data_IF_686226673454
#
_entry.id   IF_686226673454
#
_cell.length_a   1.000
_cell.length_b   1.000
_cell.length_c   1.000
_cell.angle_alpha   90.00
_cell.angle_beta   90.00
_cell.angle_gamma   90.00
#
_symmetry.space_group_name_H-M   'P 1'
#
loop_
_entity.id
_entity.type
_entity.pdbx_description
1 polymer ?
#
# COMPACT_ATOMS: atom_id res chain seq x y z
N UNK A 1 -51.18 -32.36 4.10
CA UNK A 1 -50.54 -33.47 2.99
C UNK A 1 -50.12 -32.46 2.07
N UNK A 2 -49.29 -31.75 2.30
CA UNK A 2 -47.93 -31.60 2.01
C UNK A 2 -47.59 -31.60 -0.25
N UNK A 3 -47.14 -30.61 -0.60
CA UNK A 3 -45.48 -30.79 -0.82
C UNK A 3 -45.11 -28.84 -0.98
N UNK A 4 -43.97 -28.78 -0.22
CA UNK A 4 -43.72 -27.26 -0.51
C UNK A 4 -42.02 -28.16 -0.97
N UNK A 5 -41.78 -28.16 -1.75
CA UNK A 5 -40.39 -28.39 -2.42
C UNK A 5 -39.48 -27.05 -3.03
N UNK A 6 -39.30 -26.12 -2.25
CA UNK A 6 -38.10 -25.17 -2.08
C UNK A 6 -37.14 -25.56 -3.37
N UNK A 7 -37.03 -24.93 -4.29
CA UNK A 7 -35.98 -24.47 -4.67
C UNK A 7 -34.89 -24.39 -4.22
N UNK A 8 -34.08 -25.14 -3.31
CA UNK A 8 -32.81 -24.76 -2.80
C UNK A 8 -31.98 -24.64 -3.96
N UNK A 9 -31.59 -23.88 -4.90
CA UNK A 9 -30.74 -23.63 -5.68
C UNK A 9 -29.16 -23.26 -4.96
N UNK A 10 -28.38 -24.67 -3.80
CA UNK A 10 -27.05 -24.24 -3.84
C UNK A 10 -26.09 -23.59 -4.64
N UNK A 11 -25.77 -22.50 -3.97
CA UNK A 11 -24.74 -21.74 -4.83
C UNK A 11 -23.91 -22.26 -5.19
N UNK A 12 -23.38 -22.54 -6.28
CA UNK A 12 -22.38 -23.57 -7.05
C UNK A 12 -21.44 -22.46 -6.33
N UNK A 13 -20.44 -22.52 -5.09
CA UNK A 13 -19.27 -21.62 -4.45
C UNK A 13 -17.74 -22.02 -5.24
N UNK A 14 -16.80 -21.66 -5.54
CA UNK A 14 -15.69 -21.81 -5.58
C UNK A 14 -14.54 -21.99 -4.48
N UNK A 15 -14.33 -23.31 -4.23
CA UNK A 15 -13.26 -23.01 -3.23
C UNK A 15 -11.62 -22.24 -3.35
N UNK A 16 -11.51 -22.65 -4.02
CA UNK A 16 -10.32 -21.65 -4.70
C UNK A 16 -10.18 -20.12 -4.41
N UNK A 17 -11.33 -19.40 -4.86
CA UNK A 17 -11.60 -18.46 -4.83
C UNK A 17 -12.13 -17.81 -2.99
N UNK A 18 -12.92 -18.87 -2.56
CA UNK A 18 -12.67 -18.47 -1.18
C UNK A 18 -11.83 -18.49 -0.30
N UNK A 19 -10.56 -18.83 -0.67
CA UNK A 19 -9.55 -19.10 -0.22
C UNK A 19 -8.60 -17.97 -0.57
N UNK A 20 -8.76 -17.77 -1.55
CA UNK A 20 -8.27 -16.45 -2.21
C UNK A 20 -8.79 -14.92 -1.02
N UNK A 21 -10.24 -14.92 -1.27
CA UNK A 21 -10.58 -14.10 -0.64
C UNK A 21 -10.43 -14.21 0.76
N UNK A 22 -10.13 -15.45 1.38
CA UNK A 22 -9.56 -15.33 2.82
C UNK A 22 -8.19 -14.53 2.87
N UNK A 23 -7.25 -14.89 1.74
CA UNK A 23 -6.07 -14.42 1.47
C UNK A 23 -5.66 -12.93 1.81
N UNK A 24 -6.72 -12.32 0.79
CA UNK A 24 -6.72 -10.61 0.61
C UNK A 24 -7.65 -9.97 1.87
N UNK A 25 -8.69 -10.48 2.59
CA UNK A 25 -8.74 -9.82 3.42
C UNK A 25 -7.70 -10.70 4.96
N UNK A 26 -7.16 -10.89 4.77
CA UNK A 26 -5.81 -11.34 5.80
C UNK A 26 -5.04 -10.42 5.73
N UNK A 27 -4.30 -9.91 3.85
CA UNK A 27 -3.58 -9.04 3.40
C UNK A 27 -3.96 -7.60 3.81
N UNK A 28 -5.51 -7.15 3.75
CA UNK A 28 -5.99 -6.18 4.35
C UNK A 28 -6.27 -5.61 5.79
N UNK A 29 -6.84 -6.76 6.60
CA UNK A 29 -5.91 -6.82 8.47
C UNK A 29 -4.52 -6.69 8.61
N UNK A 30 -3.61 -6.58 7.68
CA UNK A 30 -2.06 -6.46 7.68
C UNK A 30 -1.63 -7.61 8.69
N UNK A 31 -2.34 -8.95 8.77
CA UNK A 31 -2.05 -10.29 9.14
C UNK A 31 -0.70 -10.94 8.41
N UNK A 32 -0.03 -11.96 9.36
CA UNK A 32 0.99 -12.71 9.43
C UNK A 32 1.27 -13.09 7.75
N UNK A 33 2.74 -12.79 7.24
CA UNK A 33 2.36 -13.06 5.61
C UNK A 33 2.84 -14.43 5.30
N UNK A 34 3.20 -15.36 6.46
CA UNK A 34 2.90 -16.98 6.41
C UNK A 34 1.86 -17.28 6.26
N UNK A 35 0.82 -16.69 7.03
CA UNK A 35 -0.55 -17.08 6.63
C UNK A 35 -1.53 -16.66 5.59
N UNK A 36 -0.84 -15.64 5.17
CA UNK A 36 -1.21 -15.19 3.73
C UNK A 36 -0.86 -16.29 2.75
N UNK A 37 0.40 -16.62 2.49
CA UNK A 37 0.97 -17.39 1.68
C UNK A 37 0.44 -18.77 2.29
N UNK A 38 -0.09 -19.06 3.06
CA UNK A 38 -0.80 -20.26 3.22
C UNK A 38 -2.27 -20.88 2.65
N UNK A 39 -2.50 -19.67 2.58
CA UNK A 39 -3.96 -19.25 1.99
C UNK A 39 -4.22 -19.47 0.51
N UNK A 40 -3.40 -18.74 -0.02
CA UNK A 40 -2.31 -18.45 -1.41
C UNK A 40 -2.27 -19.83 -2.21
N UNK A 41 -1.38 -20.27 -1.59
CA UNK A 41 -0.56 -21.88 -1.70
C UNK A 41 -1.87 -22.69 -2.13
N UNK A 42 -2.78 -22.91 -1.24
CA UNK A 42 -3.87 -23.94 -0.49
C UNK A 42 -4.80 -23.17 -1.76
N UNK A 43 -4.74 -22.10 -2.26
CA UNK A 43 -6.33 -21.77 -3.70
C UNK A 43 -5.49 -22.16 -4.92
N UNK A 44 -4.47 -21.99 -4.99
CA UNK A 44 -3.55 -22.28 -6.17
C UNK A 44 -3.60 -24.12 -6.56
N UNK A 45 -3.14 -25.15 -4.93
CA UNK A 45 -3.49 -26.42 -5.39
C UNK A 45 -4.84 -26.94 -5.56
N UNK A 46 -5.71 -26.17 -4.64
CA UNK A 46 -7.42 -26.13 -5.06
C UNK A 46 -7.88 -26.27 -6.34
N UNK A 47 -7.50 -24.64 -6.95
CA UNK A 47 -7.64 -24.31 -8.29
C UNK A 47 -7.19 -25.73 -9.18
N UNK A 48 -5.88 -26.22 -9.07
CA UNK A 48 -5.02 -27.03 -9.75
C UNK A 48 -5.26 -29.18 -9.49
N UNK A 49 -6.74 -29.03 -8.66
CA UNK A 49 -7.17 -30.73 -8.57
C UNK A 49 -8.48 -30.44 -8.80
N UNK A 50 -8.45 -31.26 -9.55
CA UNK A 50 -9.76 -32.38 -9.97
C UNK A 50 -11.22 -31.92 -9.01
N UNK A 51 -12.27 -31.02 -9.59
CA UNK A 51 -13.45 -31.27 -8.78
C UNK A 51 -14.09 -31.97 -8.18
N UNK A 52 -13.86 -33.43 -9.06
CA UNK A 52 -14.44 -34.57 -8.42
C UNK A 52 -13.54 -35.05 -7.59
N UNK A 53 -12.05 -35.14 -7.82
CA UNK A 53 -11.09 -35.90 -6.94
C UNK A 53 -11.09 -34.61 -5.66
N UNK A 54 -11.65 -33.51 -5.66
CA UNK A 54 -11.87 -32.52 -4.32
C UNK A 54 -13.02 -32.80 -3.63
N UNK A 55 -14.14 -33.20 -4.07
CA UNK A 55 -15.54 -33.23 -3.72
C UNK A 55 -15.27 -34.80 -2.84
N UNK A 56 -14.45 -35.84 -3.76
CA UNK A 56 -14.44 -36.89 -2.69
C UNK A 56 -13.19 -37.30 -1.75
N UNK A 57 -12.42 -36.41 -2.01
CA UNK A 57 -11.12 -36.01 -0.59
C UNK A 57 -12.08 -35.32 0.41
N UNK A 58 -13.03 -34.53 -0.03
CA UNK A 58 -13.64 -33.47 1.50
C UNK A 58 -15.02 -34.80 1.64
N UNK A 59 -15.55 -35.88 1.02
CA UNK A 59 -16.50 -36.58 1.24
C UNK A 59 -15.89 -37.77 2.69
N UNK A 60 -14.33 -37.71 2.55
CA UNK A 60 -13.31 -38.71 2.75
C UNK A 60 -12.54 -38.09 4.02
N UNK A 61 -12.55 -36.71 4.65
CA UNK A 61 -12.22 -35.54 5.08
C UNK A 61 -10.56 -36.23 5.16
N UNK A 62 -10.23 -35.47 3.95
CA UNK A 62 -8.50 -36.16 3.41
C UNK A 62 -8.43 -34.91 2.70
N UNK A 63 -8.50 -33.98 2.53
CA UNK A 63 -8.55 -32.56 2.04
C UNK A 63 -7.09 -31.70 2.75
N UNK A 64 -6.66 -32.21 3.42
CA UNK A 64 -5.58 -31.61 4.75
C UNK A 64 -4.15 -32.80 4.25
N UNK A 65 -4.48 -33.61 3.06
CA UNK A 65 -3.34 -34.30 2.62
C UNK A 65 -2.70 -33.87 1.07
N UNK A 66 -3.70 -32.78 0.76
CA UNK A 66 -2.89 -31.95 -0.10
C UNK A 66 -1.88 -30.72 -0.07
N UNK A 67 -0.63 -30.97 -0.87
CA UNK A 67 0.02 -30.45 -0.91
C UNK A 67 -0.18 -29.01 -0.43
N UNK A 68 -0.05 -28.69 0.35
CA UNK A 68 0.13 -26.90 0.88
C UNK A 68 -1.45 -26.66 1.42
N UNK A 69 -2.42 -27.89 1.74
CA UNK A 69 -3.61 -27.24 2.49
C UNK A 69 -3.21 -27.77 3.57
N UNK A 70 -3.65 -27.51 5.28
CA UNK A 70 -3.80 -27.44 6.28
C UNK A 70 -4.95 -27.69 7.26
N UNK A 71 -5.40 -28.08 8.05
CA UNK A 71 -6.66 -28.38 8.90
C UNK A 71 -7.38 -27.24 8.93
N UNK A 72 -6.73 -25.68 8.55
CA UNK A 72 -7.97 -24.63 8.34
C UNK A 72 -7.95 -24.25 7.43
N UNK A 73 -7.13 -24.61 6.41
CA UNK A 73 -7.49 -24.42 4.98
C UNK A 73 -8.74 -25.63 4.22
N UNK A 74 -8.51 -26.33 4.90
CA UNK A 74 -9.13 -27.70 4.20
C UNK A 74 -9.94 -27.77 4.57
N UNK A 75 -10.68 -27.39 5.87
CA UNK A 75 -11.87 -26.93 6.20
C UNK A 75 -12.81 -25.81 5.83
N UNK A 76 -12.00 -24.90 5.04
CA UNK A 76 -12.50 -23.53 3.84
C UNK A 76 -13.47 -24.06 3.15
N UNK A 77 -12.17 -25.47 2.54
CA UNK A 77 -12.87 -25.93 1.00
C UNK A 77 -13.79 -26.77 1.14
N UNK A 78 -13.78 -27.28 2.31
CA UNK A 78 -14.97 -28.18 2.48
C UNK A 78 -16.52 -27.57 2.81
N UNK A 79 -16.33 -26.33 3.76
CA UNK A 79 -17.48 -25.73 3.97
C UNK A 79 -17.72 -24.69 2.32
N UNK A 80 -17.20 -24.53 1.66
CA UNK A 80 -17.31 -23.79 0.58
C UNK A 80 -17.50 -25.07 -0.33
N UNK A 81 -17.35 -25.96 -0.41
CA UNK A 81 -18.32 -27.17 -1.37
C UNK A 81 -19.28 -27.99 -1.24
N UNK A 82 -19.79 -27.79 0.28
CA UNK A 82 -20.80 -27.53 0.94
C UNK A 82 -21.93 -26.44 0.30
N UNK A 83 -21.47 -25.21 -0.51
CA UNK A 83 -22.41 -24.44 -0.74
C UNK A 83 -22.62 -23.38 0.32
N UNK A 84 -21.51 -23.76 1.62
CA UNK A 84 -21.54 -22.56 2.76
C UNK A 84 -20.10 -21.71 2.50
N UNK A 85 -20.59 -20.03 2.67
CA UNK A 85 -19.22 -19.37 3.10
C UNK A 85 -18.57 -19.75 4.42
N UNK A 86 -16.88 -20.26 3.91
CA UNK A 86 -16.04 -20.17 5.08
C UNK A 86 -16.37 -19.42 5.99
N UNK A 87 -16.29 -20.70 7.44
CA UNK A 87 -16.84 -19.62 8.61
C UNK A 87 -15.87 -18.62 8.83
N UNK A 88 -14.53 -19.21 8.30
CA UNK A 88 -13.18 -18.09 8.53
C UNK A 88 -13.32 -16.84 7.68
N UNK A 89 -14.20 -16.86 6.50
CA UNK A 89 -14.28 -15.38 5.94
C UNK A 89 -15.13 -14.86 6.03
N UNK A 90 -16.10 -15.34 6.94
CA UNK A 90 -17.02 -14.63 7.58
C UNK A 90 -16.87 -14.01 8.62
N UNK A 91 -15.64 -14.30 9.76
CA UNK A 91 -15.56 -13.49 10.97
C UNK A 91 -14.29 -12.50 9.95
N UNK A 92 -13.52 -12.42 9.09
CA UNK A 92 -12.57 -11.52 8.46
C UNK A 92 -13.77 -10.59 8.35
N UNK A 93 -14.41 -10.74 7.55
CA UNK A 93 -15.58 -10.07 6.67
C UNK A 93 -16.21 -8.92 7.64
N UNK A 94 -16.41 -9.87 8.70
CA UNK A 94 -17.24 -9.20 9.90
C UNK A 94 -16.90 -8.32 10.61
N UNK A 95 -15.01 -7.94 10.90
CA UNK A 95 -14.21 -7.17 11.65
C UNK A 95 -13.69 -6.24 10.61
N UNK A 96 -14.09 -5.94 9.34
CA UNK A 96 -12.97 -5.21 8.36
C UNK A 96 -14.10 -3.91 8.57
N UNK A 97 -15.12 -4.05 8.93
CA UNK A 97 -16.16 -2.40 8.73
C UNK A 97 -16.16 -1.73 9.53
N UNK A 98 -15.38 -1.49 10.73
CA UNK A 98 -15.09 -0.21 11.91
C UNK A 98 -15.72 1.18 11.03
N UNK A 99 -16.42 1.64 11.38
CA UNK A 99 -16.60 2.94 10.58
C UNK A 99 -15.63 4.02 11.04
N UNK A 100 -15.25 4.88 10.15
CA UNK A 100 -14.36 6.12 10.51
C UNK A 100 -15.28 7.08 11.52
N UNK A 101 -14.43 7.41 12.54
CA UNK A 101 -15.03 8.66 12.88
C UNK A 101 -15.38 10.30 11.77
N UNK A 102 -16.03 11.02 12.35
CA UNK A 102 -16.17 11.74 11.32
C UNK A 102 -15.72 12.24 10.67
N UNK A 103 -14.28 12.98 11.18
CA UNK A 103 -13.38 13.78 10.88
C UNK A 103 -12.18 12.70 10.11
N UNK A 104 -12.31 11.69 10.22
CA UNK A 104 -11.27 10.47 9.46
C UNK A 104 -12.21 10.22 8.28
N UNK A 105 -13.46 10.10 8.12
CA UNK A 105 -14.42 10.06 7.35
C UNK A 105 -14.08 11.47 6.59
N UNK A 106 -14.13 12.28 6.38
CA UNK A 106 -13.94 13.49 5.77
C UNK A 106 -12.83 13.83 4.71
N UNK A 107 -11.49 13.50 5.63
CA UNK A 107 -10.65 12.67 4.52
C UNK A 107 -10.58 12.50 3.93
N UNK A 108 -11.02 10.65 4.57
CA UNK A 108 -11.18 9.90 3.81
C UNK A 108 -11.74 9.69 2.04
N UNK A 109 -12.96 10.65 2.14
CA UNK A 109 -14.12 10.83 1.20
C UNK A 109 -13.18 12.13 0.59
N UNK A 110 -12.41 12.81 0.80
CA UNK A 110 -11.98 13.79 0.12
C UNK A 110 -10.13 12.92 -0.63
N UNK A 111 -9.95 11.88 -0.34
CA UNK A 111 -9.05 11.37 -1.02
C UNK A 111 -9.34 11.04 -2.81
N UNK A 112 -8.69 11.86 -3.40
CA UNK A 112 -9.12 11.15 -4.77
C UNK A 112 -8.17 10.73 -5.30
N UNK A 113 -6.56 10.15 -4.58
CA UNK A 113 -5.72 9.19 -5.10
C UNK A 113 -4.68 9.19 -4.31
N UNK A 114 -3.89 8.29 -4.31
CA UNK A 114 -2.76 7.64 -3.52
C UNK A 114 -1.86 7.73 -3.74
N UNK A 115 -0.44 8.44 -3.04
CA UNK A 115 0.31 9.15 -3.93
C UNK A 115 1.74 7.87 -3.74
N UNK A 116 1.70 6.70 -3.28
CA UNK A 116 3.04 5.69 -2.45
C UNK A 116 2.40 4.38 -2.55
N UNK A 117 2.59 3.93 -4.22
CA UNK A 117 2.02 2.48 -4.15
C UNK A 117 3.67 1.65 -5.45
N UNK A 118 3.24 0.30 -5.17
CA UNK A 118 4.37 -0.75 -5.38
C UNK A 118 3.87 -1.73 -6.34
N UNK A 119 4.48 -1.80 -7.71
CA UNK A 119 4.14 -3.43 -8.27
C UNK A 119 5.06 -4.46 -8.66
N UNK A 120 4.79 -5.51 -8.84
CA UNK A 120 6.25 -6.78 -9.18
C UNK A 120 7.15 -5.98 -10.15
N UNK A 121 7.48 -4.64 -10.71
CA UNK A 121 8.39 -4.51 -10.73
C UNK A 121 9.71 -3.68 -10.19
N UNK A 122 9.15 -3.33 -8.26
CA UNK A 122 10.21 -3.61 -7.86
C UNK A 122 9.84 -4.58 -6.90
N UNK A 123 9.24 -4.36 -5.75
CA UNK A 123 9.06 -5.11 -4.18
C UNK A 123 7.39 -5.10 -3.94
N UNK A 124 6.82 -4.60 -5.02
CA UNK A 124 5.10 -5.52 -5.15
C UNK A 124 5.10 -6.65 -5.93
N UNK A 125 3.84 -7.04 -5.76
CA UNK A 125 3.51 -8.50 -5.62
C UNK A 125 2.33 -8.90 -6.89
N UNK A 126 1.86 -7.42 -7.16
CA UNK A 126 1.04 -7.77 -8.27
C UNK A 126 1.69 -6.87 -9.09
N UNK A 127 1.07 -6.83 -10.92
CA UNK A 127 1.47 -6.04 -11.93
C UNK A 127 0.20 -4.87 -11.75
N UNK A 128 1.05 -3.81 -12.54
CA UNK A 128 0.74 -2.35 -12.33
C UNK A 128 -0.63 -2.22 -12.50
N UNK A 129 -1.32 -2.90 -13.42
CA UNK A 129 -2.78 -3.50 -14.16
C UNK A 129 -3.61 -3.81 -13.30
N UNK A 130 -3.61 -4.58 -12.41
CA UNK A 130 -4.14 -5.04 -11.09
C UNK A 130 -3.85 -3.87 -9.87
N UNK A 131 -2.81 -3.02 -9.51
CA UNK A 131 -3.35 -1.93 -8.82
C UNK A 131 -4.24 -0.95 -9.19
N UNK A 132 -3.51 -0.30 -10.42
CA UNK A 132 -4.67 0.82 -11.07
C UNK A 132 -6.18 0.51 -11.43
N UNK A 133 -6.34 -1.02 -11.36
CA UNK A 133 -7.50 -1.17 -11.92
C UNK A 133 -8.50 -1.53 -9.97
N UNK A 134 -7.80 -1.70 -8.69
CA UNK A 134 -8.30 -1.72 -7.56
C UNK A 134 -8.42 -0.14 -6.82
N UNK A 135 -7.65 0.48 -7.66
CA UNK A 135 -7.60 2.22 -7.41
C UNK A 135 -9.01 2.75 -8.18
N UNK A 136 -9.16 2.43 -9.35
CA UNK A 136 -10.54 2.64 -10.05
C UNK A 136 -11.64 1.88 -8.92
N UNK A 137 -12.18 0.97 -8.73
CA UNK A 137 -12.89 0.03 -7.72
C UNK A 137 -13.08 0.99 -6.74
N UNK A 138 -11.85 1.46 -6.09
CA UNK A 138 -12.10 2.66 -5.24
C UNK A 138 -12.73 3.65 -5.26
N UNK A 139 -12.86 3.93 -6.31
CA UNK A 139 -13.36 5.45 -7.00
C UNK A 139 -11.92 6.44 -7.02
N UNK A 140 -10.65 5.91 -6.76
CA UNK A 140 -9.97 7.02 -6.83
C UNK A 140 -9.84 7.42 -8.25
N UNK A 141 -9.86 9.18 -8.10
CA UNK A 141 -8.99 9.24 -9.43
C UNK A 141 -7.62 9.39 -10.08
N UNK A 142 -6.62 9.12 -9.12
CA UNK A 142 -5.24 8.49 -9.69
C UNK A 142 -4.75 7.65 -8.64
N UNK A 143 -3.88 7.06 -9.33
CA UNK A 143 -2.62 6.03 -8.39
C UNK A 143 -1.29 6.47 -8.57
N UNK A 144 -0.73 6.86 -8.09
CA UNK A 144 0.61 7.34 -8.17
C UNK A 144 1.28 5.66 -8.23
N UNK A 145 2.52 5.51 -9.28
CA UNK A 145 2.82 4.34 -9.51
C UNK A 145 4.63 4.57 -8.89
N UNK A 146 5.09 4.21 -7.50
CA UNK A 146 6.69 4.93 -6.86
C UNK A 146 7.27 3.34 -6.30
N UNK A 147 7.14 2.91 -7.35
CA UNK A 147 8.32 1.53 -7.60
C UNK A 147 9.87 2.21 -6.89
N UNK A 148 10.55 0.89 -6.60
CA UNK A 148 11.85 2.01 -6.00
C UNK A 148 13.10 1.84 -7.08
N UNK A 149 13.97 3.03 -6.37
CA UNK A 149 14.98 3.13 -7.06
C UNK A 149 16.15 2.35 -7.17
N UNK A 150 17.31 1.98 -7.39
CA UNK A 150 18.52 0.79 -7.75
C UNK A 150 19.37 0.53 -6.43
N UNK A 151 19.52 1.03 -5.16
CA UNK A 151 19.87 0.94 -4.58
C UNK A 151 19.54 0.30 -2.85
N UNK A 152 18.06 -0.01 -3.26
CA UNK A 152 17.49 -0.88 -2.60
C UNK A 152 17.62 -2.02 -3.10
N UNK A 153 18.44 -2.71 -3.69
CA UNK A 153 19.02 -3.68 -4.14
C UNK A 153 18.23 -4.98 -3.56
N UNK A 154 17.55 -5.24 -2.23
CA UNK A 154 16.38 -6.39 -1.89
C UNK A 154 15.40 -6.41 -2.77
N UNK A 155 14.90 -4.63 -3.04
CA UNK A 155 13.58 -4.95 -3.58
C UNK A 155 13.78 -4.38 -4.83
N UNK A 156 14.97 -5.21 -5.64
CA UNK A 156 14.89 -5.22 -7.52
C UNK A 156 14.46 -3.60 -7.80
N UNK A 157 14.87 -2.50 -7.25
CA UNK A 157 15.06 -1.67 -7.59
C UNK A 157 15.02 -1.20 -9.19
N UNK A 158 14.95 0.04 -9.52
CA UNK A 158 14.87 0.48 -11.46
C UNK A 158 15.91 1.59 -11.61
N UNK A 159 16.60 0.54 -12.04
CA UNK A 159 17.45 1.12 -12.93
C UNK A 159 17.38 2.09 -13.72
N UNK A 160 17.98 3.18 -14.48
CA UNK A 160 17.33 4.37 -14.91
C UNK A 160 17.03 3.45 -16.45
N UNK A 161 17.22 2.69 -17.01
CA UNK A 161 16.88 1.72 -18.09
C UNK A 161 15.30 1.10 -18.12
N UNK A 162 15.02 0.69 -16.89
CA UNK A 162 14.12 0.22 -16.21
C UNK A 162 13.27 1.06 -16.14
N UNK A 163 13.57 2.07 -15.23
CA UNK A 163 12.57 3.36 -15.19
C UNK A 163 11.99 4.00 -16.62
N UNK A 164 12.55 3.89 -17.60
CA UNK A 164 12.44 4.43 -19.18
C UNK A 164 11.04 3.35 -19.53
N UNK A 165 11.62 2.20 -19.11
CA UNK A 165 10.60 1.18 -19.86
C UNK A 165 9.07 1.18 -18.81
N UNK A 166 9.50 1.50 -17.58
CA UNK A 166 7.81 1.68 -16.65
C UNK A 166 7.06 2.69 -17.52
N UNK A 167 7.74 3.53 -17.28
CA UNK A 167 7.40 4.99 -18.36
C UNK A 167 6.57 4.88 -19.66
N UNK A 168 7.16 4.25 -20.49
CA UNK A 168 6.09 3.66 -21.48
C UNK A 168 4.74 2.28 -21.03
N UNK A 169 5.29 1.85 -20.19
CA UNK A 169 3.99 0.84 -19.80
C UNK A 169 3.32 1.80 -19.02
N UNK A 170 3.33 2.63 -18.27
CA UNK A 170 2.31 4.24 -17.94
C UNK A 170 1.14 4.44 -18.85
N UNK A 171 2.45 4.70 -19.89
CA UNK A 171 1.72 5.36 -20.90
C UNK A 171 1.00 4.55 -21.46
N UNK A 172 1.24 3.39 -22.13
CA UNK A 172 0.50 2.38 -22.82
C UNK A 172 -1.01 1.92 -21.56
N UNK A 173 -1.18 1.89 -20.80
CA UNK A 173 -1.80 1.78 -19.93
C UNK A 173 -2.28 2.75 -19.57
N UNK A 174 -2.35 4.09 -19.38
CA UNK A 174 -2.96 5.33 -19.80
C UNK A 174 -4.11 5.35 -20.56
N UNK A 175 -3.38 5.11 -21.94
CA UNK A 175 -4.70 4.64 -23.50
C UNK A 175 -5.46 3.80 -23.05
N UNK A 176 -5.76 3.46 -22.14
CA UNK A 176 -6.96 2.06 -21.90
C UNK A 176 -7.93 2.66 -21.14
N UNK A 177 -7.16 3.56 -19.83
CA UNK A 177 -8.17 3.91 -18.61
C UNK A 177 -9.62 4.94 -19.39
N UNK A 178 -9.38 5.65 -20.01
CA UNK A 178 -10.15 6.58 -20.82
C UNK A 178 -10.27 7.72 -19.56
N UNK A 179 -11.57 8.60 -19.69
CA UNK A 179 -11.50 10.22 -18.60
C UNK A 179 -12.16 9.56 -17.84
N UNK A 180 -11.25 10.06 -16.32
CA UNK A 180 -12.03 9.83 -15.20
C UNK A 180 -10.69 8.94 -14.32
N UNK A 181 -9.75 8.42 -14.57
CA UNK A 181 -8.71 7.77 -13.96
C UNK A 181 -7.03 8.33 -14.65
N UNK A 182 -6.14 8.45 -13.93
CA UNK A 182 -4.86 8.79 -14.50
C UNK A 182 -3.73 7.87 -13.89
N UNK A 183 -3.10 6.96 -14.52
CA UNK A 183 -1.89 6.17 -13.73
C UNK A 183 -0.97 7.56 -13.82
N UNK A 184 -0.26 7.88 -12.72
CA UNK A 184 0.83 8.94 -12.19
C UNK A 184 1.80 7.84 -12.41
N UNK A 185 2.91 8.38 -12.96
CA UNK A 185 4.52 8.20 -13.30
C UNK A 185 5.18 8.72 -11.61
N UNK A 186 5.57 7.71 -10.95
CA UNK A 186 6.70 8.22 -9.74
C UNK A 186 7.60 7.08 -9.60
N UNK A 187 8.27 7.35 -8.75
CA UNK A 187 9.49 6.61 -7.98
C UNK A 187 8.95 6.76 -6.60
N UNK A 188 9.76 5.66 -5.59
CA UNK A 188 10.53 6.26 -4.33
C UNK A 188 11.66 6.16 -4.15
N UNK A 189 12.54 7.26 -4.64
CA UNK A 189 13.93 7.64 -4.51
C UNK A 189 14.22 6.98 -3.35
N UNK A 190 15.48 6.47 -3.21
CA UNK A 190 17.14 6.49 -2.16
C UNK A 190 17.07 7.56 -2.15
N UNK A 191 17.47 8.70 -0.91
CA UNK A 191 17.97 9.24 -0.81
C UNK A 191 19.08 8.97 -0.04
N UNK A 192 20.77 8.94 -1.03
CA UNK A 192 22.22 8.69 -0.75
C UNK A 192 22.17 9.16 0.78
N UNK A 193 23.63 8.75 1.11
CA UNK A 193 24.36 9.19 2.20
C UNK A 193 25.09 11.01 2.39
N UNK A 194 24.82 11.36 1.04
CA UNK A 194 25.05 12.71 1.12
C UNK A 194 23.99 13.60 0.99
N UNK A 195 22.81 12.94 0.83
CA UNK A 195 21.36 13.89 0.91
C UNK A 195 21.17 13.52 -0.68
N UNK A 196 21.77 13.44 -1.81
CA UNK A 196 21.75 13.43 -3.07
C UNK A 196 20.31 12.37 -3.64
N UNK A 197 19.67 12.39 -4.46
CA UNK A 197 18.64 11.29 -5.28
C UNK A 197 19.42 9.82 -5.76
N UNK A 198 18.97 8.50 -5.34
CA UNK A 198 19.23 7.58 -6.19
C UNK A 198 18.66 7.41 -7.38
N UNK A 199 19.03 8.74 -8.53
CA UNK A 199 18.63 8.54 -10.01
C UNK A 199 18.78 9.62 -11.09
N UNK A 200 19.10 9.71 -12.29
CA UNK A 200 19.55 10.75 -13.22
C UNK A 200 18.67 11.90 -12.65
N UNK A 201 19.19 13.14 -12.59
CA UNK A 201 18.42 14.54 -12.71
C UNK A 201 17.49 14.42 -13.88
N UNK A 202 17.53 14.34 -14.97
CA UNK A 202 16.43 14.79 -16.06
C UNK A 202 15.61 13.08 -16.30
N UNK A 203 16.10 11.99 -15.39
CA UNK A 203 14.50 11.07 -14.96
C UNK A 203 13.57 11.86 -14.22
N UNK A 204 14.09 12.00 -13.16
CA UNK A 204 13.41 12.58 -11.95
C UNK A 204 12.72 13.49 -12.63
N UNK A 205 13.35 14.09 -13.80
CA UNK A 205 12.58 15.50 -14.45
C UNK A 205 11.31 15.22 -15.14
N UNK A 206 11.07 14.17 -15.59
CA UNK A 206 9.95 13.55 -16.28
C UNK A 206 9.14 12.48 -15.84
N UNK A 207 9.04 12.91 -14.17
CA UNK A 207 7.95 12.14 -13.47
C UNK A 207 7.52 12.53 -12.74
N UNK A 208 5.92 12.14 -12.43
CA UNK A 208 4.83 12.89 -12.16
C UNK A 208 4.70 13.45 -11.16
N UNK A 209 5.42 12.59 -10.06
CA UNK A 209 5.59 12.47 -8.10
C UNK A 209 6.38 12.18 -7.59
N UNK A 210 7.54 12.30 -6.96
CA UNK A 210 8.78 11.92 -6.61
C UNK A 210 8.74 12.03 -4.72
N UNK A 211 8.66 10.66 -4.80
CA UNK A 211 8.96 10.06 -2.97
C UNK A 211 10.25 9.76 -2.94
N UNK A 212 10.96 10.83 -2.07
CA UNK A 212 12.35 10.89 -1.23
C UNK A 212 12.22 9.95 0.06
N UNK A 213 12.76 9.10 0.03
CA UNK A 213 13.13 7.83 1.32
C UNK A 213 14.22 7.65 1.75
N UNK A 214 14.47 7.29 3.06
CA UNK A 214 16.03 7.27 3.80
C UNK A 214 15.11 5.62 4.01
N UNK A 215 16.44 4.47 3.01
CA UNK A 215 15.94 3.03 3.56
C UNK A 215 17.86 2.80 4.11
N UNK A 216 18.54 3.25 4.24
CA UNK A 216 20.04 2.63 4.31
C UNK A 216 20.58 4.04 5.78
N UNK A 217 21.17 3.12 6.74
CA UNK A 217 22.29 4.09 7.86
C UNK A 217 20.92 4.59 8.72
N UNK A 218 19.76 3.96 8.88
CA UNK A 218 18.83 4.08 9.59
C UNK A 218 18.70 4.57 11.18
N UNK A 219 20.34 3.77 11.20
CA UNK A 219 20.74 4.07 13.31
C UNK A 219 22.10 5.38 12.74
N UNK A 220 21.94 6.02 11.89
CA UNK A 220 23.56 7.26 11.61
C UNK A 220 22.87 8.20 12.66
N UNK A 221 23.46 8.99 13.37
CA UNK A 221 23.10 9.79 15.11
C UNK A 221 22.46 10.82 13.78
N UNK A 222 21.78 11.83 14.84
CA UNK A 222 21.23 13.33 14.52
C UNK A 222 22.24 13.98 12.99
N UNK A 223 23.56 14.46 13.88
CA UNK A 223 23.94 15.25 13.21
C UNK A 223 24.89 14.67 11.89
N UNK A 224 24.33 13.78 11.44
CA UNK A 224 24.85 12.82 10.00
C UNK A 224 23.24 12.48 9.21
N UNK A 225 21.88 11.96 10.47
CA UNK A 225 20.79 12.23 9.66
C UNK A 225 20.15 13.64 8.79
N UNK A 226 20.45 14.69 9.90
CA UNK A 226 19.43 15.58 9.50
C UNK A 226 19.63 16.32 7.98
N UNK A 227 21.60 16.63 8.14
CA UNK A 227 21.79 17.12 6.75
C UNK A 227 21.68 16.10 5.66
N UNK A 228 21.53 15.22 5.75
CA UNK A 228 21.54 13.90 4.87
C UNK A 228 19.64 14.87 4.40
N UNK A 229 18.89 14.62 5.14
CA UNK A 229 17.46 14.86 4.93
C UNK A 229 17.13 16.30 4.66
N UNK A 230 17.85 17.10 4.83
CA UNK A 230 17.58 18.28 4.38
C UNK A 230 18.32 18.90 3.17
N UNK A 231 18.71 18.10 2.64
CA UNK A 231 19.75 17.52 1.39
C UNK A 231 19.32 17.41 0.50
N UNK A 232 18.01 16.29 0.76
CA UNK A 232 16.85 15.39 0.14
C UNK A 232 15.88 16.57 0.27
N UNK A 233 15.44 16.88 0.69
CA UNK A 233 14.03 18.18 0.57
C UNK A 233 14.34 19.48 0.56
N UNK A 234 15.88 19.99 -0.25
CA UNK A 234 16.43 20.75 -0.74
C UNK A 234 16.60 20.28 -2.17
N UNK A 235 16.02 19.29 -3.12
CA UNK A 235 16.57 19.13 -3.96
C UNK A 235 15.26 19.49 -4.93
N UNK A 236 15.35 19.97 -5.94
CA UNK A 236 13.91 20.44 -6.82
C UNK A 236 13.14 19.11 -7.20
N UNK A 237 13.55 18.10 -7.13
CA UNK A 237 12.77 17.03 -8.02
C UNK A 237 11.53 16.36 -6.73
N UNK A 238 12.37 16.85 -5.48
CA UNK A 238 11.55 16.25 -3.94
C UNK A 238 10.03 16.89 -4.03
N UNK A 239 8.86 15.88 -4.18
CA UNK A 239 7.86 16.52 -4.01
C UNK A 239 7.42 15.91 -2.49
N UNK A 240 7.39 14.78 -2.19
CA UNK A 240 7.06 14.04 -1.13
C UNK A 240 8.43 13.91 0.02
N UNK A 241 8.34 13.75 1.37
CA UNK A 241 9.63 13.24 2.06
C UNK A 241 8.82 11.81 2.41
N UNK A 242 9.12 10.96 2.03
CA UNK A 242 8.24 9.49 2.41
C UNK A 242 8.98 8.99 3.92
N UNK A 243 8.21 8.61 4.80
CA UNK A 243 7.98 7.27 5.63
C UNK A 243 9.48 8.29 6.48
N UNK A 244 9.55 9.26 7.44
CA UNK A 244 10.89 9.61 7.35
C UNK A 244 11.54 9.10 8.28
N UNK A 245 10.89 8.73 9.23
CA UNK A 245 11.72 7.54 10.17
C UNK A 245 11.98 6.33 10.32
N UNK A 246 11.76 6.02 9.20
CA UNK A 246 11.87 4.35 8.42
C UNK A 246 11.67 3.64 9.85
N UNK A 247 10.48 4.05 10.29
CA UNK A 247 10.02 2.81 11.96
C UNK A 247 9.52 1.54 11.42
N UNK A 248 9.57 0.79 11.97
CA UNK A 248 8.95 -0.56 11.80
C UNK A 248 8.05 -1.11 12.98
N UNK A 249 6.67 -1.28 13.10
CA UNK A 249 6.23 -1.60 14.61
C UNK A 249 5.72 -2.99 14.46
N UNK A 250 5.45 -3.58 15.49
CA UNK A 250 5.20 -5.24 15.37
C UNK A 250 3.64 -5.47 14.73
N UNK A 251 3.67 -6.25 13.72
CA UNK A 251 1.93 -6.11 13.37
C UNK A 251 0.92 -6.63 14.38
N UNK A 252 -0.36 -6.28 14.36
CA UNK A 252 -0.95 -6.46 15.23
C UNK A 252 -1.25 -7.91 15.55
N UNK A 253 -2.00 -8.98 14.36
CA UNK A 253 -2.15 -10.30 14.10
C UNK A 253 -0.90 -11.30 14.60
N UNK A 254 0.07 -10.75 15.42
CA UNK A 254 1.16 -11.38 16.09
C UNK A 254 2.24 -12.10 14.56
N UNK A 255 2.24 -11.73 13.58
CA UNK A 255 3.01 -12.28 12.63
C UNK A 255 4.94 -12.14 13.47
N UNK A 256 5.76 -12.52 12.86
CA UNK A 256 7.13 -12.33 12.96
C UNK A 256 7.09 -11.54 12.00
N UNK A 257 6.61 -9.53 12.26
CA UNK A 257 7.78 -8.82 12.08
C UNK A 257 9.29 -9.57 12.24
N UNK A 258 10.20 -10.12 11.55
CA UNK A 258 11.18 -10.56 12.22
C UNK A 258 11.88 -10.03 13.53
N UNK A 259 11.54 -8.47 12.73
CA UNK A 259 12.71 -7.23 13.74
C UNK A 259 11.80 -5.94 13.62
N UNK A 260 11.34 -5.84 14.94
CA UNK A 260 10.88 -4.63 14.86
C UNK A 260 12.05 -3.43 14.80
N UNK A 261 11.50 -1.94 14.01
CA UNK A 261 12.98 -1.30 13.68
C UNK A 261 12.31 0.36 14.33
N UNK A 262 13.20 0.46 15.53
CA UNK A 262 12.72 1.56 16.13
C UNK A 262 13.26 2.88 14.92
N UNK A 263 12.55 4.20 15.52
CA UNK A 263 12.52 5.56 15.08
C UNK A 263 14.00 5.72 14.88
N UNK A 264 14.89 6.67 13.16
CA UNK A 264 15.69 7.28 13.12
C UNK A 264 15.98 8.59 13.74
N UNK A 265 16.93 8.98 14.07
CA UNK A 265 17.25 10.14 14.99
C UNK A 265 17.56 11.07 14.09
N UNK A 266 16.76 12.43 13.94
CA UNK A 266 17.10 13.66 13.17
C UNK A 266 16.50 14.34 14.17
N UNK A 267 16.92 15.87 13.91
CA UNK A 267 15.97 17.29 13.92
C UNK A 267 14.90 17.00 13.13
N UNK A 268 13.83 17.69 13.92
CA UNK A 268 12.15 17.11 12.84
C UNK A 268 11.91 18.26 13.22
N UNK A 269 12.15 19.58 13.83
CA UNK A 269 11.73 20.96 13.90
C UNK A 269 12.57 21.69 12.20
N UNK A 270 14.00 21.19 12.31
CA UNK A 270 14.50 21.64 11.28
C UNK A 270 14.10 21.12 10.03
N UNK A 271 14.15 19.72 10.00
CA UNK A 271 13.08 18.87 8.27
C UNK A 271 11.75 19.22 8.25
N UNK A 272 10.96 19.14 9.10
CA UNK A 272 9.79 19.74 8.85
C UNK A 272 9.63 21.57 8.39
N UNK A 273 10.62 22.24 9.23
CA UNK A 273 10.53 23.57 8.69
C UNK A 273 11.18 23.62 7.40
N UNK A 274 11.75 23.03 7.08
CA UNK A 274 12.45 22.96 5.41
C UNK A 274 11.54 22.24 4.79
N UNK A 275 10.65 21.17 5.10
CA UNK A 275 9.39 20.57 4.10
C UNK A 275 8.15 22.29 4.14
N UNK A 276 8.12 22.68 4.56
CA UNK A 276 6.86 23.70 4.82
C UNK A 276 7.36 25.30 3.77
N UNK A 277 8.62 25.61 3.88
CA UNK A 277 9.30 26.07 3.42
C UNK A 277 9.74 26.16 1.89
N UNK A 278 9.88 24.82 1.36
CA UNK A 278 9.86 24.31 -0.12
C UNK A 278 8.54 23.47 -0.43
N UNK A 279 7.72 23.52 0.22
CA UNK A 279 6.27 23.07 -0.45
C UNK A 279 6.61 21.98 -0.08
N UNK A 280 7.62 20.82 -0.19
CA UNK A 280 7.72 19.55 0.22
C UNK A 280 6.59 18.42 0.98
N UNK A 281 5.88 17.96 0.85
CA UNK A 281 4.45 17.02 1.61
C UNK A 281 5.40 16.41 2.35
N UNK A 282 4.73 16.18 3.57
CA UNK A 282 5.29 15.03 4.75
C UNK A 282 4.41 14.13 4.21
N UNK A 283 5.01 12.48 4.05
CA UNK A 283 4.09 11.78 3.88
C UNK A 283 3.80 10.81 5.66
N UNK A 284 2.28 11.11 5.63
CA UNK A 284 1.52 9.68 6.60
C UNK A 284 1.12 8.70 5.68
N UNK A 285 2.14 7.84 5.93
CA UNK A 285 2.44 6.30 5.36
C UNK A 285 1.12 5.80 6.17
N UNK A 286 0.14 4.86 5.69
CA UNK A 286 -1.07 4.27 5.98
C UNK A 286 -0.89 2.80 6.70
N UNK A 287 0.69 2.11 6.65
CA UNK A 287 0.98 0.86 6.53
C UNK A 287 0.87 0.39 7.52
N UNK A 288 0.45 -0.89 8.21
CA UNK A 288 -0.36 -0.55 9.83
C UNK A 288 1.01 -0.89 10.94
N UNK A 289 2.28 -1.71 9.96
CA UNK A 289 3.56 -1.72 10.48
C UNK A 289 4.61 -0.68 10.08
N UNK A 290 3.95 0.69 9.51
CA UNK A 290 4.92 1.78 9.58
C UNK A 290 4.55 2.71 10.66
N UNK A 291 2.81 2.89 10.05
CA UNK A 291 2.03 4.58 10.66
C UNK A 291 3.08 5.50 10.41
N UNK A 292 4.00 6.10 9.85
CA UNK A 292 4.81 6.62 10.02
C UNK A 292 4.71 8.45 9.59
N UNK A 293 4.89 9.42 10.09
CA UNK A 293 5.83 9.44 11.01
C UNK A 293 4.96 9.50 12.31
N UNK A 294 5.61 9.22 13.69
CA UNK A 294 4.56 8.87 14.48
C UNK A 294 3.80 9.88 15.17
N UNK A 295 2.54 9.46 15.86
CA UNK A 295 1.79 11.16 15.84
C UNK A 295 2.10 12.74 16.53
N UNK A 296 3.46 12.64 17.79
CA UNK A 296 4.34 13.41 17.93
C UNK A 296 4.67 14.18 16.95
N UNK A 297 5.15 13.64 15.90
CA UNK A 297 6.36 14.21 14.91
C UNK A 297 5.30 14.82 13.52
N UNK A 298 4.17 13.97 13.64
CA UNK A 298 3.02 14.79 13.05
C UNK A 298 2.24 15.63 13.24
N UNK A 299 2.06 15.68 14.74
CA UNK A 299 2.16 17.34 15.48
C UNK A 299 2.71 18.13 14.79
N UNK A 300 4.14 17.88 15.27
CA UNK A 300 5.10 18.95 14.57
C UNK A 300 5.35 19.40 13.42
N UNK A 301 4.90 18.38 12.37
CA UNK A 301 4.48 18.98 11.07
C UNK A 301 3.10 19.69 10.73
N UNK A 302 1.91 20.02 11.51
CA UNK A 302 1.29 20.26 11.04
C UNK A 302 1.07 21.56 12.21
N UNK A 303 1.89 21.79 12.91
CA UNK A 303 2.73 23.15 13.41
C UNK A 303 3.71 23.90 12.31
N UNK A 304 4.37 23.20 12.14
CA UNK A 304 5.97 23.77 11.27
C UNK A 304 4.86 24.30 9.72
N UNK A 305 3.58 24.05 9.63
CA UNK A 305 2.64 24.58 8.23
C UNK A 305 2.84 23.49 7.30
N UNK A 306 3.21 21.93 7.37
CA UNK A 306 4.21 20.98 6.29
C UNK A 306 2.71 20.95 5.62
N UNK A 307 2.58 20.60 4.35
CA UNK A 307 1.93 19.88 3.34
C UNK A 307 1.61 18.46 3.96
N UNK A 308 0.57 17.65 3.29
CA UNK A 308 0.80 16.15 4.01
C UNK A 308 0.27 15.57 2.79
N UNK A 309 0.98 14.17 2.10
CA UNK A 309 0.55 13.04 1.06
C UNK A 309 -0.08 11.89 2.62
N UNK A 310 -1.76 11.40 2.37
CA UNK A 310 -2.25 10.04 2.94
C UNK A 310 -1.80 9.60 1.86
N UNK A 311 -1.05 8.30 2.58
CA UNK A 311 -0.20 6.91 0.76
C UNK A 311 -0.38 5.96 1.46
N UNK A 312 -0.79 5.09 1.08
CA UNK A 312 -0.90 3.30 1.39
C UNK A 312 0.55 2.93 1.59
N UNK A 313 1.47 3.14 0.69
CA UNK A 313 2.43 2.07 0.51
C UNK A 313 2.05 0.69 0.21
N UNK A 314 1.38 0.72 -0.61
CA UNK A 314 0.98 -0.72 -0.98
C UNK A 314 1.73 -1.54 -1.98
N UNK A 315 2.08 -2.97 -1.72
CA UNK A 315 2.63 -3.58 -2.62
C UNK A 315 1.81 -4.82 -2.92
N UNK A 316 0.31 -4.80 -2.47
CA UNK A 316 -0.64 -5.21 -3.12
C UNK A 316 -1.83 -4.36 -3.13
N UNK A 317 -2.82 -4.87 -4.22
CA UNK A 317 -3.88 -4.22 -4.73
C UNK A 317 -5.10 -3.86 -3.40
N UNK A 318 -5.59 -4.50 -2.53
CA UNK A 318 -5.75 -4.70 -1.82
C UNK A 318 -5.28 -4.18 -0.11
N UNK A 319 -4.33 -3.48 -0.44
CA UNK A 319 -3.21 -2.81 0.48
C UNK A 319 -3.75 -1.14 0.70
N UNK A 320 -4.75 -0.88 -0.83
CA UNK A 320 -4.93 0.46 -0.99
C UNK A 320 -6.04 0.95 -0.26
N UNK A 321 -6.75 -0.07 0.71
CA UNK A 321 -7.81 -0.01 1.68
C UNK A 321 -7.51 0.83 3.08
N UNK A 322 -5.99 0.75 3.15
CA UNK A 322 -4.88 1.12 4.26
C UNK A 322 -5.13 2.26 5.01
N UNK A 323 -5.46 3.34 3.47
CA UNK A 323 -5.30 4.92 3.19
C UNK A 323 -6.50 5.31 4.58
N UNK A 324 -7.59 4.35 4.86
CA UNK A 324 -8.29 4.59 6.39
C UNK A 324 -7.31 4.72 7.53
N UNK A 325 -6.22 4.27 7.69
CA UNK A 325 -5.55 4.48 9.36
C UNK A 325 -4.78 5.97 9.03
N UNK A 326 -4.36 6.30 7.81
CA UNK A 326 -3.97 7.56 7.44
C UNK A 326 -4.76 8.85 8.46
N UNK A 327 -6.24 8.77 7.63
CA UNK A 327 -7.55 9.33 7.28
C UNK A 327 -7.18 9.18 8.79
N UNK A 328 -7.77 8.24 9.60
CA UNK A 328 -7.58 8.36 11.37
C UNK A 328 -6.62 9.10 11.93
N UNK A 329 -5.41 8.58 11.66
CA UNK A 329 -4.21 9.57 12.17
C UNK A 329 -4.15 11.10 12.27
N UNK A 330 -3.94 11.56 10.63
CA UNK A 330 -4.37 12.96 10.17
C UNK A 330 -5.73 13.33 11.20
N UNK A 331 -6.55 13.11 11.14
CA UNK A 331 -7.68 13.62 11.54
C UNK A 331 -7.27 13.61 13.78
N UNK A 332 -7.05 12.84 14.03
CA UNK A 332 -6.59 12.80 15.30
C UNK A 332 -5.34 13.91 15.44
N UNK A 333 -4.36 14.48 14.54
CA UNK A 333 -3.50 15.36 14.77
C UNK A 333 -3.83 16.64 14.49
N UNK A 334 -5.41 16.79 13.79
CA UNK A 334 -5.59 17.53 13.04
C UNK A 334 -5.28 18.95 11.77
N UNK A 335 -4.30 17.41 11.17
CA UNK A 335 -4.24 17.88 9.84
C UNK A 335 -5.62 18.16 9.09
N UNK A 336 -5.35 19.97 8.49
CA UNK A 336 -6.11 19.92 7.42
C UNK A 336 -6.64 19.39 6.31
N UNK A 337 -7.58 19.00 5.53
CA UNK A 337 -8.37 18.38 4.53
C UNK A 337 -7.48 19.65 3.45
N UNK A 338 -7.24 20.16 3.03
CA UNK A 338 -6.77 21.08 2.61
C UNK A 338 -5.10 21.36 2.07
N UNK A 339 -4.49 20.54 3.08
CA UNK A 339 -3.43 20.68 2.98
C UNK A 339 -3.03 19.30 2.78
N UNK A 340 -3.83 18.48 2.62
CA UNK A 340 -3.33 17.00 1.99
C UNK A 340 -3.36 17.05 0.52
N UNK A 341 -2.16 16.72 0.03
CA UNK A 341 -1.99 16.65 -1.00
C UNK A 341 -2.96 15.85 -2.32
N UNK A 342 -3.05 14.49 -1.69
CA UNK A 342 -3.71 14.17 -2.47
C UNK A 342 -5.14 14.19 -2.37
N UNK A 343 -6.11 14.88 -1.84
CA UNK A 343 -7.47 15.47 -1.56
C UNK A 343 -7.66 16.53 -2.83
N UNK A 344 -6.52 17.05 -3.88
CA UNK A 344 -6.17 18.37 -4.32
C UNK A 344 -6.96 17.41 -5.96
N UNK A 345 -7.49 18.72 -6.56
CA UNK A 345 -7.81 17.45 -8.27
C UNK A 345 -6.64 17.55 -8.67
N UNK A 346 -6.21 16.59 -9.99
CA UNK A 346 -5.13 16.31 -10.80
C UNK A 346 -4.29 17.07 -11.18
N UNK A 347 -4.76 18.35 -11.81
CA UNK A 347 -4.08 19.39 -12.36
C UNK A 347 -3.75 20.59 -11.67
N UNK A 348 -4.30 20.34 -9.82
CA UNK A 348 -3.50 21.68 -9.02
C UNK A 348 -2.64 20.26 -8.26
N UNK A 349 -2.41 19.11 -8.17
CA UNK A 349 -1.50 18.40 -7.66
C UNK A 349 -0.68 18.03 -8.91
N UNK A 350 -0.28 18.15 -10.10
CA UNK A 350 0.78 17.64 -10.76
C UNK A 350 1.37 19.40 -11.24
N UNK A 351 0.28 20.73 -11.11
CA UNK A 351 1.20 22.19 -10.89
C UNK A 351 1.67 22.01 -9.51
N UNK A 352 1.32 21.31 -8.75
CA UNK A 352 2.52 21.54 -7.62
C UNK A 352 3.40 20.87 -7.43
N UNK A 353 3.87 19.88 -8.07
CA UNK A 353 5.00 18.91 -8.29
C UNK A 353 6.02 19.51 -9.11
N UNK A 354 5.41 20.61 -10.18
CA UNK A 354 6.03 21.41 -11.26
C UNK A 354 6.43 22.81 -11.08
N UNK A 355 6.51 23.17 -9.76
CA UNK A 355 6.60 24.49 -9.11
C UNK A 355 7.97 25.56 -8.98
N UNK A 356 9.43 24.01 -8.70
CA UNK A 356 10.30 24.86 -8.85
C UNK A 356 11.45 24.18 -9.94
N UNK A 357 10.51 23.68 -10.90
CA UNK A 357 11.49 22.83 -12.44
C UNK A 357 11.05 23.69 -13.39
N UNK A 358 10.62 25.25 -13.23
CA UNK A 358 10.54 26.09 -14.67
C UNK A 358 11.30 27.46 -14.30
#
# INVERSE_FOLDING_TARGET
MSDTTGYNSLVSRDPAADLLAIAVELERAGEAGYRIRAFRRAAETVAATDPAELADRAARGTLAKLPGLGEVTARCVAESLAGEEPVYLRRLLATAGRPLDEAAEELHSALRGDCHSHSDWSDGAEPIEAMADAARALGREYLVLTDHSPRLTIARGLTAQRLEQQLAEVERLNAGYGDGFRLLSGIEVDILDDGSLDQADELLGRLDVVVASVHSKLRAPTEVMTPRMLAAVADPHTDILGHCTGRVLRRAGGGTATETRPESTFDAEAVFAACADRGVAVEINSRPDRLDPPKRLLRLAVEAGCLFAIDSDAHFSVQLDWLRFGCERAARCGVPVDRVVNTWPLDRLLAWTRRDRS
#
